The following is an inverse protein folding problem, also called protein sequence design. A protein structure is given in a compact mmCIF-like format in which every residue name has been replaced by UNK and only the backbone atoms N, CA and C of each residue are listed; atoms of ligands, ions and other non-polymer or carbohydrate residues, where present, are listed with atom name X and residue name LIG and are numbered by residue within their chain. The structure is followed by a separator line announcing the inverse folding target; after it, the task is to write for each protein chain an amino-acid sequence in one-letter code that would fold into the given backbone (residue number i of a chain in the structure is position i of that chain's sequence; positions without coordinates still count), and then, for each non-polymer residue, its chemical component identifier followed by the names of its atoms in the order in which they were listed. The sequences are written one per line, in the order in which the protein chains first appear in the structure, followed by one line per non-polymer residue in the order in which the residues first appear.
data_IF_495652393153
#
_entry.id   IF_495652393153
#
_cell.length_a   1.000
_cell.length_b   1.000
_cell.length_c   1.000
_cell.angle_alpha   90.00
_cell.angle_beta   90.00
_cell.angle_gamma   90.00
#
_symmetry.space_group_name_H-M   'P 1'
#
loop_
_entity.id
_entity.type
_entity.pdbx_description
1 polymer ?
#
# COMPACT_ATOMS: atom_id res chain seq x y z
N UNK A 1 7.41 3.56 13.72
CA UNK A 1 6.51 2.86 14.36
C UNK A 1 6.65 1.41 12.89
N UNK A 2 6.33 1.85 11.73
CA UNK A 2 5.73 0.81 10.99
C UNK A 2 6.77 -0.08 10.56
N UNK A 3 8.20 0.31 10.48
CA UNK A 3 9.16 -0.51 10.66
C UNK A 3 9.62 -1.75 11.75
N UNK A 4 8.93 -1.03 12.84
CA UNK A 4 8.35 -2.26 14.31
C UNK A 4 7.20 -3.21 13.56
N UNK A 5 6.15 -2.79 13.03
CA UNK A 5 5.03 -3.67 12.41
C UNK A 5 5.56 -4.42 11.55
N UNK A 6 6.02 -4.01 10.54
CA UNK A 6 6.13 -4.73 8.87
C UNK A 6 7.24 -5.84 8.86
N UNK A 7 8.30 -5.50 9.76
CA UNK A 7 9.47 -6.32 10.64
C UNK A 7 9.48 -7.57 11.63
N UNK A 8 7.81 -7.36 12.12
CA UNK A 8 7.76 -8.44 13.55
C UNK A 8 7.84 -9.85 12.35
N UNK A 9 8.82 -10.37 12.94
CA UNK A 9 8.59 -12.11 12.67
C UNK A 9 9.15 -12.13 10.98
N UNK A 10 9.96 -10.92 10.77
CA UNK A 10 10.06 -11.40 9.60
C UNK A 10 11.73 -11.65 9.67
N UNK A 11 13.01 -12.14 8.32
CA UNK A 11 14.05 -12.70 8.46
C UNK A 11 15.01 -12.10 8.25
N UNK A 12 14.18 -10.69 7.38
CA UNK A 12 14.71 -9.68 6.67
C UNK A 12 14.38 -8.26 7.02
N UNK A 13 15.16 -7.67 7.38
CA UNK A 13 14.76 -5.95 7.59
C UNK A 13 14.71 -4.74 6.24
N UNK A 14 13.17 -4.36 6.09
CA UNK A 14 12.76 -3.58 5.39
C UNK A 14 12.34 -2.22 6.02
N UNK A 15 13.62 -0.94 5.72
CA UNK A 15 13.15 0.03 6.17
C UNK A 15 11.88 1.01 5.31
N UNK A 16 11.36 1.64 6.29
CA UNK A 16 10.71 2.84 5.27
C UNK A 16 10.73 3.28 4.21
N UNK A 17 11.87 3.73 3.99
CA UNK A 17 12.38 4.76 3.06
C UNK A 17 12.30 3.08 1.72
N UNK A 18 12.63 2.50 1.53
CA UNK A 18 12.36 1.27 0.66
C UNK A 18 11.37 0.81 0.52
N UNK A 19 10.63 1.01 1.76
CA UNK A 19 9.17 0.28 1.39
C UNK A 19 8.08 1.60 0.14
N UNK A 20 8.48 2.67 1.28
CA UNK A 20 7.85 3.55 -0.15
C UNK A 20 8.48 3.85 -1.42
N UNK A 21 9.75 3.52 -1.58
CA UNK A 21 10.31 3.17 -3.02
C UNK A 21 9.37 2.17 -3.99
N UNK A 22 9.59 0.82 -3.05
CA UNK A 22 9.06 -0.09 -3.79
C UNK A 22 7.41 0.27 -3.84
N UNK A 23 6.51 0.62 -3.33
CA UNK A 23 5.23 1.09 -3.61
C UNK A 23 5.04 2.37 -4.61
N UNK A 24 6.03 3.44 -4.78
CA UNK A 24 6.07 3.91 -5.44
C UNK A 24 6.50 3.48 -7.22
N UNK A 25 7.12 2.58 -7.38
CA UNK A 25 7.95 2.04 -8.34
C UNK A 25 7.12 1.16 -8.89
N UNK A 26 6.30 0.54 -8.04
CA UNK A 26 5.51 -0.87 -8.26
C UNK A 26 6.39 -1.77 -8.34
N UNK A 27 7.18 -1.82 -7.17
CA UNK A 27 8.46 -3.11 -7.19
C UNK A 27 7.88 -4.03 -6.31
N UNK A 28 7.41 -5.65 -6.51
CA UNK A 28 7.22 -6.07 -5.57
C UNK A 28 8.54 -7.36 -5.72
N UNK A 29 8.84 -7.14 -4.51
CA UNK A 29 10.33 -8.14 -3.83
C UNK A 29 9.92 -9.40 -3.45
N UNK A 30 10.22 -10.49 -3.30
CA UNK A 30 9.72 -11.97 -2.71
C UNK A 30 10.41 -11.76 -1.37
N UNK A 31 11.28 -11.13 -1.13
CA UNK A 31 12.31 -11.38 0.16
C UNK A 31 11.76 -10.26 1.19
N UNK A 32 10.41 -9.69 0.99
CA UNK A 32 9.60 -8.99 1.37
C UNK A 32 8.69 -8.81 1.44
N UNK A 33 8.12 -10.43 0.89
CA UNK A 33 6.71 -10.65 1.03
C UNK A 33 5.57 -10.27 2.19
N UNK A 34 6.43 -11.07 3.65
CA UNK A 34 5.98 -10.69 4.74
C UNK A 34 5.49 -9.43 4.80
N UNK A 35 6.82 -8.71 4.91
CA UNK A 35 6.61 -7.21 5.17
C UNK A 35 5.55 -5.95 4.66
N UNK A 36 5.46 -6.57 3.40
CA UNK A 36 4.51 -5.82 2.45
C UNK A 36 3.27 -6.57 2.76
N UNK A 37 3.00 -7.59 2.90
CA UNK A 37 1.53 -7.78 3.58
C UNK A 37 1.49 -7.53 5.08
N UNK A 38 2.10 -7.16 6.19
CA UNK A 38 1.81 -7.03 7.10
C UNK A 38 1.63 -5.22 6.86
N UNK A 39 2.34 -4.86 6.13
CA UNK A 39 1.93 -3.21 5.77
C UNK A 39 0.71 -3.05 5.36
N UNK A 40 -0.32 -3.83 4.76
CA UNK A 40 -1.77 -3.57 4.46
C UNK A 40 -2.39 -4.41 5.50
N UNK A 41 -1.77 -5.54 6.13
CA UNK A 41 -2.94 -6.23 6.92
C UNK A 41 -2.75 -5.66 8.79
N UNK A 42 -1.61 -5.38 9.25
CA UNK A 42 -0.91 -5.19 10.50
C UNK A 42 -1.00 -3.91 11.26
N UNK A 43 -0.70 -2.99 10.24
CA UNK A 43 0.03 -1.32 10.10
C UNK A 43 -2.10 -1.01 10.64
N UNK A 44 -1.79 -0.33 11.28
CA UNK A 44 -3.31 0.61 11.80
C UNK A 44 -3.28 1.54 10.55
N UNK A 45 -4.94 1.67 9.87
CA UNK A 45 -5.31 2.73 8.88
C UNK A 45 -4.48 4.25 9.13
N UNK A 46 -4.65 4.43 10.12
CA UNK A 46 -4.29 6.02 10.41
C UNK A 46 -2.39 6.01 10.49
N UNK A 47 -1.75 4.91 10.96
CA UNK A 47 -0.06 5.21 10.50
C UNK A 47 -0.13 4.57 9.04
N UNK A 48 -0.94 3.77 8.28
CA UNK A 48 -0.67 4.11 6.79
C UNK A 48 -1.09 4.98 6.67
N UNK A 49 -2.26 6.00 6.42
CA UNK A 49 -2.47 6.91 6.05
C UNK A 49 -1.61 8.35 6.18
N UNK A 50 -0.55 8.09 7.36
CA UNK A 50 0.46 9.44 7.85
C UNK A 50 1.33 9.02 6.97
N UNK A 51 1.89 7.77 6.51
CA UNK A 51 2.66 6.90 5.85
C UNK A 51 2.52 7.17 4.07
N UNK A 52 1.40 6.87 3.85
CA UNK A 52 1.55 7.68 2.31
C UNK A 52 1.73 9.36 1.86
N UNK A 53 1.02 10.33 3.28
CA UNK A 53 1.49 11.78 3.29
C UNK A 53 2.75 11.75 3.28
N UNK A 54 3.63 11.21 4.41
CA UNK A 54 4.88 11.46 4.73
C UNK A 54 5.23 11.12 3.27
N UNK A 55 5.49 10.09 3.06
CA UNK A 55 6.57 9.57 1.93
C UNK A 55 5.83 10.49 0.27
N UNK A 56 4.60 11.01 -0.01
CA UNK A 56 4.28 11.61 -0.63
C UNK A 56 3.87 10.12 -2.24
N UNK A 57 3.09 9.72 -1.36
CA UNK A 57 2.75 7.95 -2.31
C UNK A 57 0.97 8.74 -2.57
N UNK A 58 0.91 8.77 -3.93
CA UNK A 58 -0.57 9.14 -3.90
C UNK A 58 -1.62 7.66 -3.81
N UNK A 59 -2.42 8.03 -3.82
CA UNK A 59 -3.69 7.23 -2.87
C UNK A 59 -3.89 5.83 -4.42
N UNK A 60 -4.29 6.37 -5.32
CA UNK A 60 -3.98 6.06 -6.78
C UNK A 60 -2.94 4.72 -6.75
N UNK A 61 -1.31 5.08 -6.45
CA UNK A 61 -0.44 4.25 -6.27
C UNK A 61 -0.55 3.30 -5.37
N UNK A 62 -0.77 3.03 -4.10
CA UNK A 62 -0.73 2.69 -2.84
C UNK A 62 -2.18 1.52 -3.82
N UNK A 63 -3.74 2.43 -3.81
CA UNK A 63 -4.74 1.72 -4.87
C UNK A 63 -3.81 0.21 -5.50
N UNK A 64 -3.27 0.42 -6.73
CA UNK A 64 -2.93 0.05 -7.58
C UNK A 64 -1.97 -1.26 -6.78
N UNK A 65 -0.86 -0.43 -6.67
CA UNK A 65 -0.51 -1.48 -5.58
C UNK A 65 -0.97 -2.75 -4.86
N UNK A 66 -2.22 -2.74 -3.66
CA UNK A 66 -3.05 -3.40 -3.08
C UNK A 66 -3.31 -4.18 -4.21
N UNK A 67 -4.42 -3.66 -5.07
CA UNK A 67 -4.98 -4.71 -5.76
C UNK A 67 -4.24 -5.76 -6.61
N UNK A 68 -3.03 -5.25 -7.35
CA UNK A 68 -2.00 -5.88 -8.15
C UNK A 68 -1.04 -6.95 -7.03
N UNK A 69 -0.76 -6.92 -6.00
CA UNK A 69 -0.07 -7.58 -5.50
C UNK A 69 -0.85 -8.11 -4.22
N UNK A 70 -1.60 -7.78 -3.38
CA UNK A 70 -2.37 -8.49 -1.89
C UNK A 70 -3.70 -8.74 -2.01
N UNK A 71 -4.39 -8.26 -2.63
CA UNK A 71 -5.88 -8.22 -2.56
C UNK A 71 -6.49 -9.62 -2.68
N UNK A 72 -5.66 -9.98 -3.57
CA UNK A 72 -6.11 -11.96 -3.96
C UNK A 72 -5.94 -12.43 -2.38
N UNK A 73 -4.62 -12.41 -1.91
CA UNK A 73 -4.37 -13.16 -0.85
C UNK A 73 -5.63 -12.19 0.52
N UNK A 74 -5.50 -11.29 0.61
CA UNK A 74 -5.94 -10.16 1.16
C UNK A 74 -7.20 -9.40 1.17
N UNK A 75 -8.47 -9.24 1.10
CA UNK A 75 -9.16 -8.15 0.96
C UNK A 75 -9.80 -7.86 2.41
N UNK A 76 -9.10 -6.32 2.47
CA UNK A 76 -9.11 -5.87 3.96
C UNK A 76 -10.75 -4.28 3.38
N UNK A 77 -11.61 -4.77 3.59
CA UNK A 77 -12.52 -3.65 3.42
C UNK A 77 -12.67 -2.54 4.06
N UNK A 78 -12.15 -2.37 5.67
CA UNK A 78 -11.99 -0.83 5.27
C UNK A 78 -10.63 -0.17 4.95
N UNK A 79 -9.41 -1.18 4.28
CA UNK A 79 -8.56 -0.45 3.19
C UNK A 79 -9.32 0.03 2.28
N UNK A 80 -9.71 -0.89 1.69
CA UNK A 80 -10.51 -0.92 0.50
C UNK A 80 -11.52 0.05 0.41
N UNK A 81 -11.89 0.57 1.19
CA UNK A 81 -13.18 1.82 1.32
C UNK A 81 -12.28 3.01 1.72
N UNK A 82 -11.29 3.32 2.66
CA UNK A 82 -9.97 4.12 2.57
C UNK A 82 -9.56 4.30 1.21
N UNK A 83 -9.98 3.81 0.18
CA UNK A 83 -9.15 3.68 -1.21
C UNK A 83 -9.90 3.75 -2.08
N UNK A 84 -11.86 3.84 -1.66
CA UNK A 84 -12.54 3.63 -2.70
C UNK A 84 -13.16 4.78 -3.57
N UNK A 85 -12.50 6.07 -3.07
CA UNK A 85 -13.24 7.51 -3.30
C UNK A 85 -12.12 7.98 -4.62
N UNK A 86 -10.77 6.96 -5.06
CA UNK A 86 -10.08 7.45 -5.17
C UNK A 86 -9.97 6.92 -7.35
N UNK A 87 -11.28 6.10 -7.30
CA UNK A 87 -11.65 5.89 -8.58
C UNK A 87 -12.23 6.48 -9.37
N UNK A 88 -13.07 7.17 -8.64
CA UNK A 88 -14.45 7.98 -9.25
C UNK A 88 -13.76 9.23 -10.45
N UNK A 89 -12.24 9.61 -10.45
CA UNK A 89 -11.54 10.41 -10.73
C UNK A 89 -10.80 10.03 -12.20
N UNK A 90 -10.71 8.49 -12.63
CA UNK A 90 -10.24 8.07 -13.61
C UNK A 90 -10.87 7.88 -14.91
N UNK A 91 -12.57 7.80 -14.54
CA UNK A 91 -13.53 7.67 -15.21
C UNK A 91 -14.46 8.59 -16.10
N UNK A 92 -14.10 10.26 -15.39
CA UNK A 92 -14.67 11.26 -16.23
C UNK A 92 -13.43 11.49 -17.52
N UNK A 93 -12.37 11.28 -17.85
CA UNK A 93 -11.40 11.76 -18.25
C UNK A 93 -11.31 10.67 -19.87
N UNK A 94 -12.46 9.96 -19.86
CA UNK A 94 -12.26 8.97 -21.44
C UNK A 94 -13.45 8.75 -21.94
N UNK A 95 -14.19 10.22 -21.51
CA UNK A 95 -15.53 10.28 -22.25
C UNK A 95 -15.93 11.34 -22.77
N UNK A 96 -15.66 12.16 -23.60
CA UNK A 96 -16.52 12.78 -24.58
C UNK A 96 -15.24 13.91 -25.64
N UNK A 97 -16.11 14.31 -26.75
CA UNK A 97 -16.78 14.24 -27.92
C UNK A 97 -17.22 12.99 -28.29
#
# INVERSE_FOLDING_TARGET
MIETTINAQAASYLDEKKLARMLKDMQFDTRYTLQIFNFFTDVPLQDLARFIVQYEIPEVTLKAYYETYVREFYAHRELEEMLADVAGSFYQSTESP
#
